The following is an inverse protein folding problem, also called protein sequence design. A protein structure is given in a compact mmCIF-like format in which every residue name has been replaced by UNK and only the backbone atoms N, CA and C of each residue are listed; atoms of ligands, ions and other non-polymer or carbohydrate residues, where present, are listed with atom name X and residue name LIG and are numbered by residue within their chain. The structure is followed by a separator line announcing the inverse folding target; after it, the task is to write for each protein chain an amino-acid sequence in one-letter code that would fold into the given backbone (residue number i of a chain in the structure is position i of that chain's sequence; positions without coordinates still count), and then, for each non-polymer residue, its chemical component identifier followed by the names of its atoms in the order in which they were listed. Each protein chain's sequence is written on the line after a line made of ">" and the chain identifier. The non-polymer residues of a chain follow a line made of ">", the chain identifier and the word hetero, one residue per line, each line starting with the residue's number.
data_IF_271935304950
#
_entry.id   IF_271935304950
#
_cell.length_a   1.000
_cell.length_b   1.000
_cell.length_c   1.000
_cell.angle_alpha   90.00
_cell.angle_beta   90.00
_cell.angle_gamma   90.00
#
_symmetry.space_group_name_H-M   'P 1'
#
loop_
_entity.id
_entity.type
_entity.pdbx_description
1 polymer ?
#
# COMPACT_ATOMS: atom_id res chain seq x y z
N UNK A 1 0.49 8.21 -1.94
CA UNK A 1 -0.02 8.00 -3.60
C UNK A 1 -0.92 9.44 -3.19
N UNK A 2 -2.19 9.72 -2.96
CA UNK A 2 -2.71 10.99 -2.35
C UNK A 2 -2.12 12.16 -2.14
N UNK A 3 -1.16 12.08 -1.05
CA UNK A 3 -0.51 13.05 -0.33
C UNK A 3 0.61 13.54 -0.57
N UNK A 4 1.65 12.56 -0.97
CA UNK A 4 2.74 12.80 -1.97
C UNK A 4 2.65 13.00 -3.31
N UNK A 5 2.36 12.18 -4.49
CA UNK A 5 2.80 12.35 -5.24
C UNK A 5 1.41 13.06 -6.22
N UNK A 6 0.23 13.29 -5.42
CA UNK A 6 -1.04 14.37 -5.44
C UNK A 6 -2.01 13.59 -6.66
N UNK A 7 -1.53 12.46 -6.54
CA UNK A 7 -2.98 11.62 -7.58
C UNK A 7 -4.19 12.08 -7.16
N UNK A 8 -5.03 11.48 -7.86
CA UNK A 8 -6.59 11.58 -7.55
C UNK A 8 -7.04 10.36 -6.70
N UNK A 9 -8.02 10.22 -6.30
CA UNK A 9 -8.61 9.30 -6.16
C UNK A 9 -8.85 8.17 -6.36
N UNK A 10 -9.25 8.48 -7.96
CA UNK A 10 -9.18 7.08 -9.01
C UNK A 10 -7.84 6.58 -9.55
N UNK A 11 -7.02 7.43 -9.61
CA UNK A 11 -5.44 7.11 -9.85
C UNK A 11 -5.22 6.18 -8.98
N UNK A 12 -5.12 6.77 -7.38
CA UNK A 12 -4.79 6.20 -6.17
C UNK A 12 -5.74 4.60 -5.76
N UNK A 13 -6.81 4.70 -6.43
CA UNK A 13 -7.61 3.28 -6.48
C UNK A 13 -6.83 2.30 -7.61
N UNK A 14 -7.17 2.60 -8.02
CA UNK A 14 -6.30 2.40 -9.90
C UNK A 14 -4.91 1.39 -9.47
N UNK A 15 -4.06 2.35 -8.77
CA UNK A 15 -2.48 1.89 -8.62
C UNK A 15 -2.66 0.50 -7.45
N UNK A 16 -3.46 0.93 -6.71
CA UNK A 16 -3.89 -0.10 -5.48
C UNK A 16 -4.29 -1.82 -5.82
N UNK A 17 -5.69 -1.38 -6.80
CA UNK A 17 -6.21 -2.48 -7.40
C UNK A 17 -4.98 -3.38 -8.03
N UNK A 18 -4.17 -2.87 -8.80
CA UNK A 18 -3.21 -3.36 -10.14
C UNK A 18 -1.85 -3.88 -9.44
N UNK A 19 -2.26 -3.29 -7.95
CA UNK A 19 -1.14 -4.03 -6.83
C UNK A 19 -1.67 -5.37 -6.27
N UNK A 20 -2.91 -5.01 -5.61
CA UNK A 20 -3.18 -6.09 -5.34
C UNK A 20 -4.03 -7.50 -6.03
N UNK A 21 -3.74 -7.33 -7.05
CA UNK A 21 -3.53 -8.38 -8.01
C UNK A 21 -2.99 -8.84 -8.51
N UNK A 22 -1.87 -8.64 -8.45
CA UNK A 22 -0.36 -9.20 -8.14
C UNK A 22 -0.30 -9.91 -6.68
N UNK A 23 -1.01 -9.79 -5.62
CA UNK A 23 -1.20 -10.87 -4.72
C UNK A 23 -2.00 -11.63 -4.04
N UNK A 24 -3.18 -12.17 -5.52
CA UNK A 24 -4.11 -12.70 -5.37
C UNK A 24 -3.64 -14.54 -5.25
N UNK A 25 -2.38 -14.48 -5.66
CA UNK A 25 -1.69 -15.94 -5.69
C UNK A 25 -1.50 -15.93 -4.24
N UNK A 26 -1.54 -15.28 -2.91
CA UNK A 26 -1.37 -15.83 -1.85
C UNK A 26 -2.24 -15.77 -1.01
N UNK A 27 -3.14 -15.51 -0.56
CA UNK A 27 -4.64 -15.92 0.07
C UNK A 27 -5.39 -15.27 -0.52
N UNK A 28 -6.43 -16.28 -0.63
CA UNK A 28 -8.28 -15.67 -1.13
C UNK A 28 -8.59 -14.63 -0.07
N UNK A 29 -8.78 -13.05 -0.24
CA UNK A 29 -9.17 -12.16 0.36
C UNK A 29 -10.51 -12.33 1.04
N UNK A 30 -10.85 -12.22 2.34
CA UNK A 30 -12.02 -12.46 3.24
C UNK A 30 -13.15 -10.60 2.97
N UNK A 31 -12.77 -9.79 2.47
CA UNK A 31 -13.33 -9.10 2.13
C UNK A 31 -13.45 -8.59 0.22
N UNK A 32 -14.31 -7.71 -0.10
CA UNK A 32 -14.41 -7.42 -1.41
C UNK A 32 -13.65 -5.65 -1.67
N UNK A 33 -12.24 -6.60 -2.09
CA UNK A 33 -10.92 -5.76 -1.97
C UNK A 33 -11.43 -3.73 -2.84
N UNK A 34 -12.25 -3.58 -3.58
CA UNK A 34 -12.33 -2.58 -4.29
C UNK A 34 -13.13 -1.33 -3.55
N UNK A 35 -13.88 -2.35 -2.75
CA UNK A 35 -14.85 -1.33 -1.63
C UNK A 35 -14.01 -0.60 -0.49
N UNK A 36 -13.01 -1.73 0.04
CA UNK A 36 -12.30 -1.42 1.34
C UNK A 36 -11.03 -0.56 0.55
N UNK A 37 -10.72 -0.77 -0.89
CA UNK A 37 -9.60 0.39 -1.14
C UNK A 37 -10.30 1.63 -1.29
N UNK A 38 -11.37 2.00 -1.87
CA UNK A 38 -12.36 3.32 -2.28
C UNK A 38 -12.85 3.55 -1.09
N UNK A 39 -13.08 3.26 0.29
CA UNK A 39 -13.52 3.55 1.22
C UNK A 39 -11.99 3.93 2.42
N UNK A 40 -10.72 3.11 2.10
CA UNK A 40 -9.47 3.64 2.51
C UNK A 40 -9.14 5.02 1.88
N UNK A 41 -9.11 5.16 0.38
CA UNK A 41 -8.72 6.25 0.14
C UNK A 41 -9.45 7.60 -0.13
N UNK A 42 -11.08 7.45 0.06
CA UNK A 42 -11.48 8.25 0.56
C UNK A 42 -11.30 8.97 2.00
N UNK A 43 -11.01 8.38 3.21
CA UNK A 43 -11.10 9.19 4.14
C UNK A 43 -9.49 9.30 4.56
N UNK A 44 -8.49 9.14 4.01
CA UNK A 44 -7.05 8.85 3.87
C UNK A 44 -6.43 10.73 3.53
N UNK A 45 -7.26 11.75 3.12
CA UNK A 45 -6.46 12.80 2.59
C UNK A 45 -5.64 13.61 4.02
N UNK A 46 -4.99 14.34 3.90
CA UNK A 46 -3.82 14.57 4.97
C UNK A 46 -2.70 13.94 5.67
N UNK A 47 -3.06 12.54 5.49
CA UNK A 47 -2.24 11.62 6.17
C UNK A 47 -1.29 11.08 5.83
N UNK A 48 0.34 11.12 6.34
CA UNK A 48 1.04 10.62 5.59
C UNK A 48 1.64 9.33 5.57
N UNK A 49 2.21 8.86 4.81
CA UNK A 49 2.81 7.25 4.60
C UNK A 49 3.46 7.51 6.19
N UNK A 50 3.33 6.24 6.22
CA UNK A 50 4.60 5.92 7.31
C UNK A 50 6.21 5.66 6.90
N UNK A 51 6.68 6.39 8.36
CA UNK A 51 8.37 7.08 8.05
C UNK A 51 8.89 5.93 8.32
N UNK A 52 9.87 5.47 7.63
CA UNK A 52 11.07 4.24 7.80
C UNK A 52 11.39 3.74 8.68
N UNK A 53 11.75 4.81 9.72
CA UNK A 53 11.80 5.12 11.38
C UNK A 53 10.67 3.54 12.10
N UNK A 54 9.55 4.63 12.14
CA UNK A 54 8.77 4.30 12.14
C UNK A 54 7.82 2.90 11.93
N UNK A 55 8.29 2.12 10.58
CA UNK A 55 8.40 1.20 10.00
C UNK A 55 8.72 -0.04 10.54
N UNK A 56 10.01 0.15 10.96
CA UNK A 56 10.91 -0.71 11.27
C UNK A 56 10.30 -1.05 12.86
N UNK A 57 9.91 -0.50 13.90
CA UNK A 57 9.17 -0.41 15.17
C UNK A 57 8.00 -1.01 14.79
N UNK A 58 7.27 -0.34 14.06
CA UNK A 58 5.84 -0.86 14.41
C UNK A 58 5.56 -2.57 13.43
N UNK A 59 6.36 -2.51 12.62
CA UNK A 59 6.10 -3.52 11.42
C UNK A 59 7.40 -3.83 11.37
N UNK A 60 8.33 -4.76 12.15
CA UNK A 60 9.55 -5.11 11.51
C UNK A 60 9.92 -6.08 10.74
N UNK A 61 8.77 -7.19 10.64
CA UNK A 61 8.52 -7.96 9.55
C UNK A 61 8.37 -7.49 7.96
N UNK A 62 7.61 -6.68 8.03
CA UNK A 62 7.25 -6.10 6.74
C UNK A 62 8.49 -5.11 5.84
N UNK A 63 9.13 -4.20 7.13
CA UNK A 63 10.21 -3.67 6.68
C UNK A 63 11.31 -4.58 5.80
N UNK A 64 11.49 -5.73 7.25
CA UNK A 64 12.66 -6.76 5.95
C UNK A 64 12.18 -6.87 4.65
N UNK A 65 11.10 -7.86 4.77
CA UNK A 65 10.32 -7.66 3.29
C UNK A 65 10.90 -6.48 2.42
N UNK A 66 10.84 -5.60 2.37
CA UNK A 66 10.76 -4.63 1.49
C UNK A 66 12.43 -4.19 1.45
N UNK A 67 13.36 -4.22 2.48
CA UNK A 67 14.58 -4.08 2.18
C UNK A 67 15.49 -5.59 1.74
N UNK A 68 15.07 -6.56 1.52
CA UNK A 68 15.10 -8.03 0.83
C UNK A 68 14.81 -7.96 -0.92
N UNK A 69 13.45 -6.67 -0.97
CA UNK A 69 13.45 -6.83 -2.34
C UNK A 69 13.97 -5.79 -3.18
N UNK A 70 14.27 -4.60 -2.46
CA UNK A 70 15.07 -3.72 -2.57
C UNK A 70 16.29 -3.89 -3.42
N UNK A 71 17.21 -4.85 -2.48
CA UNK A 71 18.47 -5.61 -3.05
C UNK A 71 18.42 -6.12 -4.59
N UNK A 72 17.24 -6.14 -4.83
CA UNK A 72 16.99 -6.83 -6.82
C UNK A 72 17.28 -5.98 -7.84
N UNK A 73 17.19 -4.53 -7.65
CA UNK A 73 16.89 -3.11 -8.43
C UNK A 73 18.34 -2.13 -7.80
N UNK A 74 19.38 -2.81 -7.89
CA UNK A 74 20.95 -1.96 -7.09
C UNK A 74 21.78 -3.00 -8.59
#
# INVERSE_FOLDING_TARGET
>A
MLNVKNLSELEASKVMEEWLDKCDIVRKLDFEPRIKIHSIIKGNKGYNPISYQKLIVDNNALYFLLESRIDIVR
#
